data_IF_327371486553
#
_entry.id   IF_327371486553
#
_cell.length_a   1.000
_cell.length_b   1.000
_cell.length_c   1.000
_cell.angle_alpha   90.00
_cell.angle_beta   90.00
_cell.angle_gamma   90.00
#
_symmetry.space_group_name_H-M   'P 1'
#
loop_
_entity.id
_entity.type
_entity.pdbx_description
1 polymer ?
#
# COMPACT_ATOMS: atom_id res chain seq x y z
N UNK A 1 5.13 1.11 2.02
CA UNK A 1 4.53 2.51 1.93
C UNK A 1 5.84 3.03 1.27
N UNK A 2 7.29 2.78 1.51
CA UNK A 2 8.27 3.33 0.71
C UNK A 2 8.21 2.41 -0.80
N UNK A 3 8.16 1.43 -1.20
CA UNK A 3 7.67 0.84 -2.02
C UNK A 3 6.66 1.21 -3.39
N UNK A 4 5.78 2.09 -2.75
CA UNK A 4 4.72 2.33 -3.09
C UNK A 4 4.91 3.73 -3.69
N UNK A 5 6.04 4.54 -2.42
CA UNK A 5 6.31 5.94 -2.93
C UNK A 5 7.46 5.84 -4.28
N UNK A 6 8.37 5.03 -4.20
CA UNK A 6 9.15 4.49 -5.37
C UNK A 6 8.04 4.79 -6.87
N UNK A 7 7.19 3.86 -6.92
CA UNK A 7 6.22 4.01 -7.98
C UNK A 7 5.66 5.27 -8.53
N UNK A 8 5.61 6.24 -7.32
CA UNK A 8 4.78 7.35 -7.52
C UNK A 8 5.62 8.17 -9.00
N UNK A 9 4.89 8.30 -9.79
CA UNK A 9 5.57 9.16 -11.00
C UNK A 9 5.97 10.90 -10.69
N UNK A 10 4.48 11.30 -9.77
CA UNK A 10 4.86 12.58 -9.16
C UNK A 10 5.81 12.99 -8.22
N UNK A 11 6.69 13.48 -8.79
CA UNK A 11 7.69 14.61 -7.66
C UNK A 11 7.46 14.56 -6.17
N UNK A 12 6.49 15.79 -6.58
CA UNK A 12 6.07 16.37 -5.36
C UNK A 12 5.32 15.07 -4.04
N UNK A 13 4.35 14.85 -5.21
CA UNK A 13 3.69 13.77 -4.06
C UNK A 13 4.58 12.59 -3.50
N UNK A 14 5.47 12.31 -4.29
CA UNK A 14 6.61 11.53 -3.62
C UNK A 14 7.21 11.93 -2.69
N UNK A 15 7.96 13.21 -2.55
CA UNK A 15 9.20 14.41 -1.44
C UNK A 15 7.57 14.07 -0.18
N UNK A 16 5.90 14.27 -0.52
CA UNK A 16 5.30 14.54 0.60
C UNK A 16 5.33 13.14 1.45
N UNK A 17 5.21 12.10 0.65
CA UNK A 17 5.05 10.75 1.27
C UNK A 17 6.44 10.41 2.04
N UNK A 18 7.68 10.38 1.63
CA UNK A 18 8.81 10.29 1.87
C UNK A 18 9.15 10.99 3.37
N UNK A 19 8.39 12.29 3.23
CA UNK A 19 8.35 13.28 4.31
C UNK A 19 7.37 12.79 5.37
N UNK A 20 6.12 12.56 5.26
CA UNK A 20 4.99 11.89 5.49
C UNK A 20 5.44 10.77 6.22
N UNK A 21 6.15 9.42 5.60
CA UNK A 21 6.78 8.31 6.64
C UNK A 21 7.55 8.16 7.48
N UNK A 22 8.00 9.81 7.41
CA UNK A 22 9.29 10.33 8.11
C UNK A 22 8.68 10.72 9.54
N UNK A 23 8.62 9.89 10.54
CA UNK A 23 8.30 10.06 12.61
C UNK A 23 6.97 9.75 12.55
N UNK A 24 6.85 10.03 14.15
CA UNK A 24 5.61 9.38 14.76
C UNK A 24 4.44 10.40 14.01
N UNK A 25 3.25 9.36 13.90
CA UNK A 25 2.23 9.34 12.99
C UNK A 25 2.34 9.34 11.04
N UNK A 26 3.36 8.57 11.30
CA UNK A 26 3.25 8.34 9.37
C UNK A 26 2.62 8.06 8.67
N UNK A 27 2.03 7.00 8.84
CA UNK A 27 0.43 6.42 8.22
C UNK A 27 -0.87 7.34 8.35
N UNK A 28 -1.29 8.23 9.76
CA UNK A 28 -2.14 9.26 9.27
C UNK A 28 -2.09 10.45 8.73
N UNK A 29 -0.22 10.66 8.17
CA UNK A 29 0.00 11.45 7.47
C UNK A 29 -0.12 11.34 5.97
N UNK A 30 0.22 10.28 5.95
CA UNK A 30 0.45 9.56 4.27
C UNK A 30 -0.98 9.39 4.22
N UNK A 31 -2.00 9.21 4.78
CA UNK A 31 -3.47 8.83 4.54
C UNK A 31 -3.92 9.97 4.38
N UNK A 32 -3.95 10.94 4.81
CA UNK A 32 -3.98 12.83 4.79
C UNK A 32 -3.88 13.02 3.30
N UNK A 33 -2.38 13.04 3.43
CA UNK A 33 -1.99 13.48 1.95
C UNK A 33 -3.11 12.41 0.37
N UNK A 34 -3.60 11.24 0.54
CA UNK A 34 -4.05 10.15 0.06
C UNK A 34 -5.57 10.97 0.15
N UNK A 35 -5.73 10.90 1.08
CA UNK A 35 -7.00 12.02 1.39
C UNK A 35 -7.50 12.94 -0.11
N UNK A 36 -6.38 14.03 -0.47
CA UNK A 36 -6.26 15.09 -1.43
C UNK A 36 -6.35 14.38 -2.76
N UNK A 37 -5.94 13.34 -2.93
CA UNK A 37 -5.55 12.93 -4.75
C UNK A 37 -6.45 11.60 -4.25
N UNK A 38 -7.42 11.61 -5.22
CA UNK A 38 -8.39 10.29 -4.93
C UNK A 38 -7.60 9.00 -6.28
N UNK A 39 -7.09 9.55 -7.57
CA UNK A 39 -6.24 8.85 -8.16
C UNK A 39 -5.10 7.81 -7.58
N UNK A 40 -4.35 8.97 -6.61
CA UNK A 40 -3.20 7.76 -5.94
C UNK A 40 -3.91 6.87 -5.00
N UNK A 41 -4.98 7.29 -4.74
CA UNK A 41 -5.56 6.66 -3.63
C UNK A 41 -6.00 5.19 -4.17
N UNK A 42 -6.65 5.44 -4.95
CA UNK A 42 -7.23 4.33 -6.24
C UNK A 42 -5.71 3.08 -6.16
N UNK A 43 -4.75 3.65 -6.97
CA UNK A 43 -3.59 3.13 -7.02
C UNK A 43 -3.01 2.43 -6.32
N UNK A 44 -2.69 2.81 -4.99
CA UNK A 44 -2.55 2.73 -3.73
C UNK A 44 -3.18 1.70 -3.22
N UNK A 45 -5.11 1.96 -3.27
CA UNK A 45 -5.50 0.53 -3.10
C UNK A 45 -4.95 -0.72 -3.68
N UNK A 46 -4.85 -0.69 -5.23
CA UNK A 46 -4.71 -1.73 -5.75
C UNK A 46 -3.26 -2.34 -5.75
N UNK A 47 -2.28 -1.49 -5.53
CA UNK A 47 -0.99 -1.69 -5.03
C UNK A 47 -1.17 -2.92 -3.38
N UNK A 48 -2.08 -1.93 -2.64
CA UNK A 48 -1.69 -2.86 -1.33
C UNK A 48 -2.86 -3.81 -1.17
N UNK A 49 -3.91 -3.83 -2.27
CA UNK A 49 -4.40 -5.32 -2.95
C UNK A 49 -4.01 -6.64 -3.18
N UNK A 50 -2.95 -6.44 -4.02
CA UNK A 50 -2.12 -6.89 -4.83
C UNK A 50 -0.67 -7.84 -3.74
N UNK A 51 -0.08 -6.66 -2.91
CA UNK A 51 0.64 -7.01 -1.98
C UNK A 51 -0.14 -7.85 -0.94
N UNK A 52 -1.47 -7.80 -0.46
CA UNK A 52 -2.06 -8.40 0.71
C UNK A 52 -2.63 -9.77 -0.25
N UNK A 53 -3.20 -9.67 -1.57
CA UNK A 53 -3.45 -10.87 -2.12
C UNK A 53 -2.07 -11.81 -2.02
N UNK A 54 -1.46 -11.78 -2.23
CA UNK A 54 0.07 -12.47 -2.28
C UNK A 54 0.85 -12.67 -0.86
N UNK A 55 0.08 -11.57 0.54
CA UNK A 55 0.84 -12.28 1.71
C UNK A 55 -1.03 -13.11 2.23
N UNK A 56 -2.01 -13.07 1.84
CA UNK A 56 -2.90 -13.75 2.18
C UNK A 56 -3.01 -15.08 1.33
N UNK A 57 -2.15 -15.22 0.02
CA UNK A 57 -2.04 -16.38 -0.11
C UNK A 57 -1.24 -17.20 0.21
N UNK A 58 0.15 -16.60 0.45
CA UNK A 58 0.93 -17.05 1.51
C UNK A 58 0.36 -17.65 3.08
N UNK A 59 -0.13 -16.95 3.56
CA UNK A 59 -0.86 -17.05 4.78
C UNK A 59 -1.84 -18.36 4.59
N UNK A 60 -2.54 -17.94 3.60
CA UNK A 60 -3.53 -19.10 3.32
C UNK A 60 -2.91 -20.59 3.20
N UNK A 61 -1.62 -20.93 2.39
CA UNK A 61 -0.77 -21.99 2.39
C UNK A 61 0.03 -22.45 3.37
N UNK A 62 0.10 -21.14 4.97
CA UNK A 62 0.69 -21.52 5.96
C UNK A 62 -0.23 -22.12 7.12
N UNK A 63 -1.53 -21.54 7.10
CA UNK A 63 -2.46 -22.17 7.57
C UNK A 63 -3.15 -23.81 7.16
N UNK A 64 -2.37 -24.17 5.89
CA UNK A 64 -2.75 -25.53 5.52
C UNK A 64 -4.61 -25.41 4.48
N UNK A 65 -4.66 -24.44 4.09
CA UNK A 65 -5.62 -24.29 3.60
C UNK A 65 -5.30 -24.44 1.86
N UNK A 66 -5.22 -25.47 1.83
CA UNK A 66 -4.85 -25.70 0.25
C UNK A 66 -6.49 -25.39 -0.24
N UNK A 67 -6.95 -24.82 -0.97
CA UNK A 67 -8.06 -24.17 -2.30
C UNK A 67 -8.50 -25.47 -2.78
N UNK A 68 -8.58 -26.54 -2.27
CA UNK A 68 -9.24 -27.92 -2.31
C UNK A 68 -10.76 -27.15 -3.21
N UNK A 69 -10.61 -26.90 -3.90
CA UNK A 69 -11.63 -26.42 -4.91
C UNK A 69 -12.62 -28.21 -5.44
N UNK A 70 -13.50 -28.49 -4.48
CA UNK A 70 -13.87 -30.10 -4.87
C UNK A 70 -15.18 -29.87 -5.80
#
# INVERSE_FOLDING_TARGET
MEDFIATVEDEHLRELFEVAINGKGAFCRFKDVMARYPEERERWSCFKNDKMKEGALEWLEDIGVSLSSE
#
